data_IF_190727810892
#
_entry.id   IF_190727810892
#
_cell.length_a   1.000
_cell.length_b   1.000
_cell.length_c   1.000
_cell.angle_alpha   90.00
_cell.angle_beta   90.00
_cell.angle_gamma   90.00
#
_symmetry.space_group_name_H-M   'P 1'
#
loop_
_entity.id
_entity.type
_entity.pdbx_description
1 polymer ?
#
# COMPACT_ATOMS: atom_id res chain seq x y z
N UNK A 1 -39.71 11.87 -3.64
CA UNK A 1 -39.09 10.99 -4.46
C UNK A 1 -37.71 10.91 -5.22
N UNK A 2 -36.80 11.32 -4.29
CA UNK A 2 -35.45 11.59 -4.97
C UNK A 2 -34.98 10.28 -5.65
N UNK A 3 -34.78 10.64 -6.95
CA UNK A 3 -33.74 9.61 -7.91
C UNK A 3 -32.55 8.89 -7.58
N UNK A 4 -32.29 7.88 -6.94
CA UNK A 4 -30.89 7.50 -6.69
C UNK A 4 -30.34 7.23 -8.32
N UNK A 5 -29.31 7.76 -8.47
CA UNK A 5 -28.76 7.92 -9.89
C UNK A 5 -27.64 6.57 -9.55
N UNK A 6 -27.93 5.19 -9.92
CA UNK A 6 -26.82 4.09 -9.40
C UNK A 6 -25.71 4.31 -10.41
N UNK A 7 -25.53 4.97 -11.12
CA UNK A 7 -24.47 5.34 -11.92
C UNK A 7 -22.96 6.21 -11.33
N UNK A 8 -23.88 7.24 -10.76
CA UNK A 8 -22.59 8.06 -10.03
C UNK A 8 -22.45 7.00 -8.52
N UNK A 9 -22.81 6.51 -7.82
CA UNK A 9 -22.78 5.32 -6.87
C UNK A 9 -21.84 4.27 -7.04
N UNK A 10 -21.55 3.99 -8.32
CA UNK A 10 -20.58 3.05 -9.02
C UNK A 10 -19.30 3.78 -9.03
N UNK A 11 -19.40 4.92 -9.47
CA UNK A 11 -18.40 5.93 -10.23
C UNK A 11 -17.08 6.59 -8.66
N UNK A 12 -18.01 7.13 -7.72
CA UNK A 12 -17.64 7.50 -6.16
C UNK A 12 -17.05 6.16 -5.65
N UNK A 13 -17.76 4.86 -5.88
CA UNK A 13 -16.69 3.67 -4.99
C UNK A 13 -15.52 3.16 -5.95
N UNK A 14 -15.52 3.12 -7.17
CA UNK A 14 -14.58 2.81 -8.15
C UNK A 14 -13.49 3.95 -8.16
N UNK A 15 -13.34 5.91 -8.10
CA UNK A 15 -12.93 6.39 -7.97
C UNK A 15 -12.09 6.14 -6.49
N UNK A 16 -12.68 5.70 -5.32
CA UNK A 16 -12.51 5.55 -3.91
C UNK A 16 -11.48 4.17 -3.71
N UNK A 17 -11.98 3.52 -4.41
CA UNK A 17 -11.13 2.19 -4.62
C UNK A 17 -9.77 2.28 -4.93
N UNK A 18 -9.41 2.97 -6.11
CA UNK A 18 -8.39 3.59 -7.06
C UNK A 18 -7.30 4.11 -6.04
N UNK A 19 -8.14 5.29 -5.30
CA UNK A 19 -7.23 6.05 -4.00
C UNK A 19 -6.84 5.23 -3.42
N UNK A 20 -7.46 3.85 -2.95
CA UNK A 20 -7.26 2.98 -1.50
C UNK A 20 -5.93 2.37 -2.26
N UNK A 21 -6.44 1.67 -3.55
CA UNK A 21 -5.60 0.53 -3.69
C UNK A 21 -4.53 1.36 -4.82
N UNK A 22 -4.71 1.59 -6.07
CA UNK A 22 -3.73 2.64 -6.65
C UNK A 22 -1.99 2.44 -6.40
N UNK A 23 -1.92 3.46 -5.10
CA UNK A 23 -0.47 3.43 -4.30
C UNK A 23 -0.04 2.02 -3.79
N UNK A 24 -0.58 1.09 -3.78
CA UNK A 24 -0.39 0.01 -3.36
C UNK A 24 -0.24 -1.14 -4.74
N UNK A 25 -0.90 -0.84 -5.45
CA UNK A 25 -0.29 -1.43 -6.96
C UNK A 25 0.41 -1.09 -7.60
N UNK A 26 0.99 0.27 -7.41
CA UNK A 26 1.81 1.38 -7.82
C UNK A 26 3.20 0.90 -7.18
N UNK A 27 3.52 0.73 -5.70
CA UNK A 27 4.27 0.11 -5.27
C UNK A 27 4.69 -1.23 -5.11
N UNK A 28 3.64 -2.20 -5.10
CA UNK A 28 4.01 -3.71 -6.41
C UNK A 28 4.51 -3.78 -7.49
N UNK A 29 4.41 -2.57 -8.00
CA UNK A 29 5.32 -2.65 -9.13
C UNK A 29 6.35 -2.10 -9.15
N UNK A 30 6.93 -1.08 -8.35
CA UNK A 30 7.88 -0.58 -8.30
C UNK A 30 9.03 -1.69 -7.73
N UNK A 31 8.62 -2.58 -6.30
CA UNK A 31 9.02 -3.72 -5.65
C UNK A 31 9.42 -4.34 -7.26
N UNK A 32 8.64 -4.94 -8.17
CA UNK A 32 9.25 -5.93 -8.97
C UNK A 32 10.21 -5.55 -10.10
N UNK A 33 10.00 -4.16 -10.46
CA UNK A 33 10.73 -3.66 -11.47
C UNK A 33 12.42 -3.44 -10.82
N UNK A 34 12.22 -3.14 -9.29
CA UNK A 34 13.52 -3.70 -8.10
C UNK A 34 14.21 -4.23 -8.32
N UNK A 35 13.52 -5.63 -8.51
CA UNK A 35 13.74 -7.50 -7.54
C UNK A 35 14.15 -7.97 -9.34
N UNK A 36 13.47 -7.52 -10.44
CA UNK A 36 13.63 -7.80 -11.71
C UNK A 36 15.12 -7.64 -12.43
N UNK A 37 15.49 -6.46 -11.89
CA UNK A 37 16.63 -5.66 -12.19
C UNK A 37 17.90 -6.71 -11.68
N UNK A 38 18.97 -6.91 -12.47
CA UNK A 38 20.32 -7.21 -12.60
C UNK A 38 21.03 -6.50 -12.12
N UNK A 39 21.27 -5.57 -12.11
CA UNK A 39 21.91 -4.18 -11.78
C UNK A 39 20.83 -2.93 -10.90
N UNK A 40 21.76 -2.80 -9.57
CA UNK A 40 20.92 -1.93 -9.06
C UNK A 40 22.10 -1.11 -8.40
N UNK A 41 21.91 0.23 -8.07
CA UNK A 41 22.82 0.79 -7.70
C UNK A 41 23.59 0.60 -6.35
N UNK A 42 24.83 1.12 -5.96
CA UNK A 42 25.18 0.34 -4.92
C UNK A 42 24.69 1.20 -3.99
N UNK A 43 24.32 0.25 -2.71
CA UNK A 43 23.74 1.04 -1.53
C UNK A 43 24.56 1.89 -0.88
N UNK A 44 23.68 3.09 -0.15
CA UNK A 44 24.85 3.84 0.84
C UNK A 44 25.66 3.27 1.80
N UNK A 45 26.90 3.25 2.50
CA UNK A 45 27.91 2.97 3.07
C UNK A 45 27.15 2.97 4.24
N UNK A 46 26.87 1.27 5.55
CA UNK A 46 26.46 0.86 6.42
C UNK A 46 24.95 0.23 5.90
N UNK A 47 24.26 0.54 4.76
CA UNK A 47 23.01 0.10 4.60
C UNK A 47 23.27 -1.50 3.62
N UNK A 48 22.44 -2.27 4.14
CA UNK A 48 22.65 -3.90 3.93
C UNK A 48 21.29 -3.77 3.18
N UNK A 49 21.19 -4.93 2.30
CA UNK A 49 20.58 -5.59 1.86
C UNK A 49 19.54 -5.96 2.57
N UNK A 50 19.54 -6.50 3.91
CA UNK A 50 17.77 -6.86 4.79
C UNK A 50 17.75 -5.02 4.98
N UNK A 51 18.23 -4.37 5.52
CA UNK A 51 18.08 -2.87 5.70
C UNK A 51 17.19 -2.50 4.57
N UNK A 52 17.59 -2.54 3.31
CA UNK A 52 16.97 -2.10 2.18
C UNK A 52 15.47 -3.37 1.98
N UNK A 53 15.52 -4.10 2.45
CA UNK A 53 14.29 -5.14 2.37
C UNK A 53 13.39 -4.70 3.38
N UNK A 54 13.66 -4.54 4.36
CA UNK A 54 12.87 -3.87 5.70
C UNK A 54 11.89 -3.09 5.21
N UNK A 55 13.00 -2.09 4.65
CA UNK A 55 12.37 -0.24 4.33
C UNK A 55 11.15 -0.53 3.43
N UNK A 56 11.87 -1.42 2.20
CA UNK A 56 10.45 -1.52 1.32
C UNK A 56 9.50 -2.00 1.59
N UNK A 57 9.62 -3.19 2.27
CA UNK A 57 8.59 -4.11 2.57
C UNK A 57 7.15 -3.12 3.94
N UNK A 58 7.90 -2.65 4.40
CA UNK A 58 7.29 -1.61 5.71
C UNK A 58 6.78 -0.48 5.04
N UNK A 59 7.53 0.23 4.04
CA UNK A 59 6.29 0.77 2.80
C UNK A 59 5.35 0.16 2.19
N UNK A 60 5.27 -0.96 1.88
CA UNK A 60 3.72 -1.63 1.37
C UNK A 60 3.09 -1.96 2.64
N UNK A 61 3.58 -2.40 3.87
CA UNK A 61 2.52 -2.71 5.04
C UNK A 61 2.12 -2.06 5.33
N UNK A 62 2.32 -0.23 5.06
CA UNK A 62 2.00 1.01 5.35
C UNK A 62 0.70 1.48 4.72
N UNK A 63 1.22 1.27 3.15
CA UNK A 63 -0.14 1.33 2.47
C UNK A 63 -0.92 0.32 2.09
N UNK A 64 -0.93 -1.07 2.19
CA UNK A 64 -1.81 -2.05 2.79
C UNK A 64 -2.90 -2.13 3.89
N UNK A 65 -2.41 -1.36 4.75
CA UNK A 65 -2.76 -1.11 6.44
C UNK A 65 -3.80 0.46 6.26
N UNK A 66 -2.84 1.13 5.51
CA UNK A 66 -3.76 2.38 5.07
C UNK A 66 -5.40 2.19 3.79
N UNK A 67 -4.74 1.23 2.97
CA UNK A 67 -6.07 0.86 2.37
C UNK A 67 -7.00 0.18 2.95
N UNK A 68 -6.64 -0.62 3.62
CA UNK A 68 -7.75 -1.55 4.81
C UNK A 68 -8.62 -0.46 5.54
N UNK A 69 -7.43 0.26 6.67
CA UNK A 69 -8.29 1.68 7.25
C UNK A 69 -9.44 2.39 6.19
N UNK A 70 -9.17 2.62 5.15
CA UNK A 70 -9.88 3.36 4.20
C UNK A 70 -9.47 4.35 3.85
N UNK A 71 -8.53 4.63 4.68
CA UNK A 71 -7.37 6.43 4.40
C UNK A 71 -6.32 6.40 5.69
N UNK A 72 -6.06 7.85 5.65
CA UNK A 72 -4.94 8.15 6.88
C UNK A 72 -5.73 8.89 7.85
N UNK A 73 -5.29 8.62 8.74
CA UNK A 73 -5.63 9.73 10.16
C UNK A 73 -7.48 8.56 10.11
N UNK A 74 -7.70 7.24 9.73
CA UNK A 74 -8.73 6.25 10.50
C UNK A 74 -8.24 5.38 11.30
N UNK A 75 -9.17 5.07 12.49
CA UNK A 75 -8.47 4.35 13.14
C UNK A 75 -8.09 2.57 12.35
N UNK A 76 -7.18 1.91 12.56
CA UNK A 76 -6.74 0.60 12.14
C UNK A 76 -8.17 -0.67 12.90
N UNK A 77 -8.77 -1.04 12.34
CA UNK A 77 -9.15 -2.13 12.98
C UNK A 77 -8.15 -2.90 13.87
N UNK A 78 -8.56 -3.38 14.93
CA UNK A 78 -7.62 -4.11 15.72
C UNK A 78 -6.44 -5.50 15.68
N UNK A 79 -7.30 -5.77 14.92
CA UNK A 79 -6.67 -6.92 14.35
C UNK A 79 -5.21 -7.12 13.28
N UNK A 80 -5.43 -5.40 12.94
CA UNK A 80 -4.28 -5.11 11.90
C UNK A 80 -3.10 -4.85 12.75
N UNK A 81 -3.11 -4.30 14.31
CA UNK A 81 -2.16 -3.91 14.85
C UNK A 81 -1.55 -5.61 15.51
N UNK A 82 -2.59 -6.65 15.60
CA UNK A 82 -2.05 -7.80 16.10
C UNK A 82 -1.34 -8.84 15.17
N UNK A 83 -2.01 -8.80 13.63
CA UNK A 83 -0.73 -8.86 12.68
C UNK A 83 0.35 -8.43 12.32
N UNK A 84 0.11 -7.00 12.37
CA UNK A 84 1.48 -6.73 12.42
C UNK A 84 3.00 -6.53 13.58
N UNK A 85 2.24 -7.54 14.91
CA UNK A 85 3.25 -7.68 15.93
C UNK A 85 3.70 -9.42 15.75
N UNK A 86 3.17 -10.39 15.09
CA UNK A 86 3.06 -11.77 14.37
C UNK A 86 4.23 -11.87 13.66
N UNK A 87 4.37 -10.66 13.12
CA UNK A 87 5.72 -10.60 12.03
C UNK A 87 7.04 -10.19 11.91
#
# INVERSE_FOLDING_TARGET
MIPIDHASRFRTVAARAVALWGPVAGYCVLIFLLSSSSHLPDLPHGFSDKNAHLLLYSGLGFLVARAVAGGVGRPFPGWIIAAAAVV
#
